data_IF_859216346012
#
_entry.id   IF_859216346012
#
_cell.length_a   1.000
_cell.length_b   1.000
_cell.length_c   1.000
_cell.angle_alpha   90.00
_cell.angle_beta   90.00
_cell.angle_gamma   90.00
#
_symmetry.space_group_name_H-M   'P 1'
#
loop_
_entity.id
_entity.type
_entity.pdbx_description
1 polymer ?
#
# COMPACT_ATOMS: atom_id res chain seq x y z
N UNK A 1 -3.91 12.08 -6.75
CA UNK A 1 -4.44 11.18 -6.32
C UNK A 1 -4.18 11.37 -4.90
N UNK A 2 -5.05 11.24 -3.89
CA UNK A 2 -4.47 11.45 -1.89
C UNK A 2 -5.75 9.96 -1.50
N UNK A 3 -5.02 9.29 -0.85
CA UNK A 3 -5.60 8.34 -0.28
C UNK A 3 -5.12 8.42 0.95
N UNK A 4 -6.14 8.00 1.99
CA UNK A 4 -6.36 7.99 3.40
C UNK A 4 -5.84 6.72 3.92
N UNK A 5 -5.08 6.56 4.71
CA UNK A 5 -4.80 5.35 5.32
C UNK A 5 -4.29 5.54 6.89
N UNK A 6 -5.28 4.88 7.60
CA UNK A 6 -4.96 4.88 9.25
C UNK A 6 -3.75 3.35 9.58
N UNK A 7 -2.85 4.20 10.39
CA UNK A 7 -1.56 3.33 10.63
C UNK A 7 -2.73 2.58 12.39
N UNK A 8 -1.98 1.35 12.13
CA UNK A 8 -2.32 0.55 13.04
C UNK A 8 -1.55 1.02 14.55
N UNK A 9 -0.14 1.46 14.24
CA UNK A 9 0.76 1.84 15.82
C UNK A 9 0.09 2.83 16.38
N UNK A 10 0.07 4.03 15.42
CA UNK A 10 -0.12 5.31 16.18
C UNK A 10 -1.86 5.66 16.32
N UNK A 11 -2.65 4.45 15.66
CA UNK A 11 -3.68 5.28 15.38
C UNK A 11 -4.65 6.44 14.31
N UNK A 12 -3.60 7.12 13.93
CA UNK A 12 -3.47 8.47 12.81
C UNK A 12 -3.93 7.94 12.23
N UNK A 13 -4.72 8.99 11.24
CA UNK A 13 -5.36 8.51 10.13
C UNK A 13 -4.33 9.77 8.96
N UNK A 14 -3.32 9.29 8.54
CA UNK A 14 -2.75 9.92 7.55
C UNK A 14 -2.67 10.45 6.02
N UNK A 15 -2.80 11.05 5.47
CA UNK A 15 -3.39 11.28 3.78
C UNK A 15 -1.74 11.25 3.04
N UNK A 16 -1.66 10.46 2.59
CA UNK A 16 -0.72 9.31 1.80
C UNK A 16 -0.81 9.65 0.02
N UNK A 17 0.13 10.61 -0.75
CA UNK A 17 0.57 10.19 -2.05
C UNK A 17 0.54 9.32 -2.55
N UNK A 18 0.52 8.97 -4.08
CA UNK A 18 0.65 7.66 -4.76
C UNK A 18 2.06 7.33 -4.61
N UNK A 19 2.85 8.29 -4.33
CA UNK A 19 4.43 7.83 -4.22
C UNK A 19 4.59 7.37 -3.07
N UNK A 20 4.26 7.85 -1.71
CA UNK A 20 4.48 7.08 -0.57
C UNK A 20 3.97 5.67 -0.17
N UNK A 21 2.72 5.30 -1.00
CA UNK A 21 2.41 3.99 -0.98
C UNK A 21 3.46 2.86 -1.83
N UNK A 22 3.75 1.88 -1.70
CA UNK A 22 4.34 0.80 -2.81
C UNK A 22 3.40 -0.07 -2.73
N UNK A 23 3.17 -0.68 -3.80
CA UNK A 23 2.10 -1.83 -3.85
C UNK A 23 2.95 -2.87 -4.47
N UNK A 24 2.88 -4.19 -3.79
CA UNK A 24 3.66 -5.16 -4.41
C UNK A 24 2.53 -6.38 -4.36
N UNK A 25 3.33 -6.86 -5.94
CA UNK A 25 1.78 -7.89 -6.61
C UNK A 25 2.46 -9.02 -6.35
N UNK A 26 2.53 -10.72 -5.83
CA UNK A 26 2.99 -11.46 -6.02
C UNK A 26 1.83 -12.35 -7.35
N UNK A 27 2.36 -13.74 -6.75
CA UNK A 27 1.88 -14.74 -7.97
C UNK A 27 0.02 -15.29 -6.95
N UNK A 28 -0.22 -14.65 -6.12
CA UNK A 28 -1.42 -14.62 -5.43
C UNK A 28 -1.64 -13.88 -4.67
N UNK A 29 -3.53 -14.15 -4.08
CA UNK A 29 -3.48 -12.70 -2.89
C UNK A 29 -2.74 -12.80 -1.81
N UNK A 30 -2.49 -13.75 -1.58
CA UNK A 30 -1.99 -13.90 -0.33
C UNK A 30 -0.69 -13.08 -0.42
N UNK A 31 0.08 -12.99 -1.34
CA UNK A 31 1.40 -12.60 -1.52
C UNK A 31 1.25 -11.18 -2.19
N UNK A 32 -0.08 -10.55 -2.23
CA UNK A 32 -0.38 -8.83 -2.98
C UNK A 32 -0.81 -7.92 -1.52
N UNK A 33 0.24 -7.08 -1.47
CA UNK A 33 0.51 -6.12 0.01
C UNK A 33 0.65 -4.85 -0.51
N UNK A 34 -0.11 -3.75 -0.06
CA UNK A 34 0.64 -2.74 -0.14
C UNK A 34 1.47 -2.01 1.39
N UNK A 35 2.32 -1.23 1.11
CA UNK A 35 2.93 -0.67 2.22
C UNK A 35 3.26 0.64 2.51
N UNK A 36 2.96 1.78 3.71
CA UNK A 36 3.55 3.07 3.81
C UNK A 36 4.72 3.43 4.71
N UNK A 37 5.11 4.18 4.99
CA UNK A 37 5.89 4.86 5.97
C UNK A 37 4.44 5.93 6.58
N UNK A 38 4.11 5.65 8.25
CA UNK A 38 3.40 6.64 8.24
C UNK A 38 4.51 7.95 8.89
N UNK A 39 3.70 8.75 8.20
CA UNK A 39 4.77 10.38 8.37
C UNK A 39 4.05 10.85 9.99
N UNK A 40 3.65 10.43 10.59
CA UNK A 40 3.42 10.39 12.13
C UNK A 40 4.39 10.05 13.00
N UNK A 41 4.76 8.42 12.83
CA UNK A 41 5.15 7.78 13.77
C UNK A 41 6.40 7.70 12.86
N UNK A 42 6.61 7.22 11.96
CA UNK A 42 7.79 6.18 11.04
C UNK A 42 7.64 5.10 11.34
N UNK A 43 6.26 4.56 11.64
CA UNK A 43 6.18 2.98 11.38
C UNK A 43 6.00 2.61 10.05
N UNK A 44 6.68 1.62 9.59
CA UNK A 44 5.98 0.77 8.23
C UNK A 44 5.30 -0.26 8.35
N UNK A 45 4.08 0.60 8.13
CA UNK A 45 2.75 -0.46 7.88
C UNK A 45 2.31 -1.01 6.48
N UNK A 46 2.31 -2.12 6.85
CA UNK A 46 1.58 -3.12 5.87
C UNK A 46 0.19 -4.50 5.69
N UNK A 47 -0.47 -3.74 4.67
CA UNK A 47 -2.09 -4.10 4.78
C UNK A 47 -1.62 -5.10 3.22
N UNK A 48 -2.64 -6.00 3.59
CA UNK A 48 -3.08 -6.67 2.61
C UNK A 48 -3.43 -6.40 1.03
N UNK A 49 -3.85 -6.77 -0.06
CA UNK A 49 -4.04 -5.86 -1.00
C UNK A 49 -5.28 -7.03 -1.82
N UNK A 50 -6.60 -6.82 -1.95
CA UNK A 50 -7.29 -7.44 -2.84
C UNK A 50 -7.35 -7.03 -4.08
N UNK A 51 -8.32 -7.40 -4.87
CA UNK A 51 -8.67 -7.39 -6.27
C UNK A 51 -8.25 -6.02 -6.89
N UNK A 52 -9.41 -4.98 -6.26
CA UNK A 52 -10.04 -3.76 -5.78
C UNK A 52 -9.64 -3.11 -5.63
N UNK A 53 -8.54 -2.93 -4.73
CA UNK A 53 -7.05 -2.62 -4.15
C UNK A 53 -6.00 -1.97 -4.51
N UNK A 54 -5.74 -3.48 -5.54
CA UNK A 54 -4.66 -3.54 -6.75
C UNK A 54 -4.81 -2.55 -7.75
N UNK A 55 -6.21 -2.61 -7.87
CA UNK A 55 -6.81 -2.02 -9.41
C UNK A 55 -7.22 -0.08 -9.22
N UNK A 56 -7.74 0.03 -7.68
CA UNK A 56 -7.90 1.44 -7.52
C UNK A 56 -6.23 2.28 -6.87
N UNK A 57 -5.54 1.40 -6.39
CA UNK A 57 -3.83 2.35 -6.35
C UNK A 57 -2.78 2.19 -7.59
N UNK A 58 -3.44 1.16 -8.75
CA UNK A 58 -2.87 0.58 -9.92
C UNK A 58 -3.17 2.31 -10.55
N UNK A 59 -4.58 2.24 -11.04
CA UNK A 59 -5.23 3.65 -11.82
C UNK A 59 -4.78 4.85 -10.88
N UNK A 60 -4.72 4.83 -9.57
CA UNK A 60 -4.29 6.45 -8.82
C UNK A 60 -2.93 6.36 -9.21
N UNK A 61 -1.82 5.71 -9.87
CA UNK A 61 -0.81 5.78 -10.43
C UNK A 61 0.33 4.75 -9.06
N UNK A 62 0.18 4.61 -8.32
CA UNK A 62 0.99 3.97 -7.07
C UNK A 62 1.91 2.97 -7.87
N UNK A 63 3.47 3.13 -7.20
CA UNK A 63 4.11 2.54 -7.92
C UNK A 63 3.99 0.54 -7.52
N UNK A 64 3.74 0.44 -8.60
CA UNK A 64 3.74 -1.48 -8.65
C UNK A 64 4.31 -2.62 -8.90
N UNK A 65 5.04 -2.73 -7.85
CA UNK A 65 6.26 -4.27 -7.57
C UNK A 65 5.73 -5.41 -7.96
N UNK A 66 5.91 -6.16 -9.35
CA UNK A 66 5.51 -7.46 -9.32
C UNK A 66 6.65 -8.47 -8.56
N UNK A 67 6.12 -8.77 -7.79
CA UNK A 67 6.95 -10.01 -7.26
C UNK A 67 7.20 -11.38 -7.94
N UNK A 68 8.64 -11.34 -8.68
CA UNK A 68 8.43 -12.90 -10.02
C UNK A 68 8.96 -14.00 -9.06
N UNK A 69 7.78 -14.66 -8.33
CA UNK A 69 8.48 -16.10 -7.61
C UNK A 69 9.17 -16.96 -8.74
N UNK A 70 10.11 -17.09 -8.79
CA UNK A 70 11.16 -17.78 -9.58
C UNK A 70 10.84 -19.03 -9.10
#
# INVERSE_FOLDING_TARGET
MIFRASCPECRTSSELSADALRLAIGGSHRTTFYSFTCPDCGSSVRKPAGDRIVELLTDGGVRTMRLHTG
#
